data_IF_713410902995
#
_entry.id   IF_713410902995
#
_cell.length_a   1.000
_cell.length_b   1.000
_cell.length_c   1.000
_cell.angle_alpha   90.00
_cell.angle_beta   90.00
_cell.angle_gamma   90.00
#
_symmetry.space_group_name_H-M   'P 1'
#
loop_
_entity.id
_entity.type
_entity.pdbx_description
1 polymer ?
#
# COMPACT_ATOMS: atom_id res chain seq x y z
N UNK A 1 39.20 27.05 12.09
CA UNK A 1 37.55 27.96 11.35
C UNK A 1 36.72 26.51 11.45
N UNK A 2 35.44 27.08 12.18
CA UNK A 2 34.69 26.14 12.30
C UNK A 2 33.71 25.49 11.17
N UNK A 3 33.23 23.90 10.52
CA UNK A 3 33.09 24.33 9.84
C UNK A 3 31.53 24.15 9.72
N UNK A 4 30.93 25.16 9.40
CA UNK A 4 29.33 25.37 9.39
C UNK A 4 28.42 25.16 8.74
N UNK A 5 28.76 24.51 7.58
CA UNK A 5 27.97 24.05 6.26
C UNK A 5 28.10 22.21 7.03
N UNK A 6 28.77 21.77 7.57
CA UNK A 6 28.51 20.53 8.31
C UNK A 6 27.49 20.35 9.04
N UNK A 7 26.66 21.39 9.87
CA UNK A 7 25.80 22.09 10.92
C UNK A 7 24.25 22.11 10.15
N UNK A 8 24.71 22.95 8.66
CA UNK A 8 23.18 23.18 8.09
C UNK A 8 22.39 21.50 7.55
N UNK A 9 21.09 21.59 8.17
CA UNK A 9 20.59 20.31 7.51
C UNK A 9 20.10 20.53 6.39
N UNK A 10 20.18 21.87 5.52
CA UNK A 10 19.16 21.78 4.30
C UNK A 10 20.76 22.41 2.98
N UNK A 11 22.14 22.35 4.05
CA UNK A 11 23.23 22.03 2.64
C UNK A 11 23.31 20.53 2.08
N UNK A 12 22.97 19.31 2.53
CA UNK A 12 22.73 18.19 2.16
C UNK A 12 21.52 18.36 0.94
N UNK A 13 22.23 18.89 -0.49
CA UNK A 13 21.00 18.77 -1.50
C UNK A 13 21.46 17.28 -2.12
N UNK A 14 22.27 17.04 -1.70
CA UNK A 14 22.99 15.34 -2.49
C UNK A 14 22.70 14.17 -1.74
N UNK A 15 21.86 13.76 -1.24
CA UNK A 15 21.95 12.95 0.20
C UNK A 15 21.24 11.80 -0.89
N UNK A 16 20.74 11.98 -2.35
CA UNK A 16 20.49 10.80 -3.23
C UNK A 16 20.70 11.20 -4.55
N UNK A 17 20.88 10.19 -5.45
CA UNK A 17 21.75 10.56 -6.81
C UNK A 17 20.15 10.29 -7.58
N UNK A 18 20.04 11.59 -8.58
CA UNK A 18 18.93 11.38 -9.52
C UNK A 18 18.33 10.03 -9.96
N UNK A 19 19.34 9.08 -9.93
CA UNK A 19 18.88 7.71 -10.21
C UNK A 19 18.39 6.68 -9.00
N UNK A 20 18.35 7.57 -8.05
CA UNK A 20 17.80 6.14 -6.39
C UNK A 20 16.26 7.24 -6.33
N UNK A 21 16.09 8.38 -6.46
CA UNK A 21 15.12 9.19 -7.06
C UNK A 21 14.22 8.69 -8.19
N UNK A 22 14.33 8.44 -9.26
CA UNK A 22 14.10 7.94 -10.80
C UNK A 22 13.15 6.62 -9.61
N UNK A 23 14.26 5.46 -9.65
CA UNK A 23 13.64 4.52 -9.34
C UNK A 23 12.94 4.00 -8.05
N UNK A 24 12.82 5.13 -6.99
CA UNK A 24 12.33 5.12 -5.41
C UNK A 24 10.64 5.55 -6.31
N UNK A 25 10.15 6.73 -6.78
CA UNK A 25 9.53 6.45 -7.86
C UNK A 25 8.60 5.47 -8.55
N UNK A 26 9.18 4.87 -9.44
CA UNK A 26 9.18 3.91 -10.05
C UNK A 26 8.56 2.69 -9.04
N UNK A 27 9.54 2.07 -8.21
CA UNK A 27 9.20 0.95 -7.28
C UNK A 27 7.94 1.71 -6.47
N UNK A 28 7.49 2.67 -6.31
CA UNK A 28 6.53 3.27 -5.24
C UNK A 28 5.29 2.95 -6.41
N UNK A 29 5.09 3.61 -7.40
CA UNK A 29 4.32 3.38 -8.41
C UNK A 29 3.41 1.99 -9.07
N UNK A 30 4.83 1.03 -9.21
CA UNK A 30 4.73 -0.31 -9.29
C UNK A 30 3.93 -1.02 -7.79
N UNK A 31 4.41 -0.84 -6.94
CA UNK A 31 3.87 -1.17 -5.22
C UNK A 31 2.23 -1.42 -5.44
N UNK A 32 2.22 0.53 -5.52
CA UNK A 32 0.68 0.93 -5.43
C UNK A 32 0.00 0.05 -6.70
N UNK A 33 0.62 0.27 -8.20
CA UNK A 33 -0.39 -0.63 -9.26
C UNK A 33 -0.84 -1.98 -8.67
N UNK A 34 0.31 -2.73 -8.16
CA UNK A 34 0.36 -4.25 -7.50
C UNK A 34 -0.64 -3.99 -6.78
N UNK A 35 -0.75 -3.54 -5.32
CA UNK A 35 -1.74 -3.14 -4.23
C UNK A 35 -3.51 -3.18 -5.20
N UNK A 36 -3.39 -2.52 -5.45
CA UNK A 36 -4.61 -1.71 -6.66
C UNK A 36 -5.10 -3.60 -7.26
N UNK A 37 -3.96 -3.78 -7.82
CA UNK A 37 -4.52 -5.34 -8.78
C UNK A 37 -5.02 -6.56 -8.26
N UNK A 38 -3.88 -6.63 -6.53
CA UNK A 38 -4.11 -7.65 -5.87
C UNK A 38 -5.78 -7.61 -4.84
N UNK A 39 -6.13 -6.29 -4.76
CA UNK A 39 -7.61 -5.67 -3.94
C UNK A 39 -8.39 -6.08 -4.85
N UNK A 40 -8.74 -5.70 -6.33
CA UNK A 40 -9.40 -5.42 -7.24
C UNK A 40 -9.57 -7.68 -7.41
N UNK A 41 -8.40 -8.30 -7.52
CA UNK A 41 -8.97 -9.39 -7.93
C UNK A 41 -9.48 -10.75 -6.63
N UNK A 42 -9.07 -10.08 -5.31
CA UNK A 42 -9.69 -10.58 -4.29
C UNK A 42 -10.91 -10.03 -3.80
N UNK A 43 -11.42 -9.06 -4.41
CA UNK A 43 -12.52 -8.63 -3.97
C UNK A 43 -13.72 -9.50 -5.41
N UNK A 44 -13.14 -9.87 -6.16
CA UNK A 44 -13.84 -10.72 -6.83
C UNK A 44 -13.18 -12.26 -7.14
N UNK A 45 -12.35 -12.65 -6.43
CA UNK A 45 -12.24 -13.70 -6.57
C UNK A 45 -11.80 -14.59 -5.42
N UNK A 46 -12.12 -15.50 -4.65
CA UNK A 46 -11.70 -16.03 -3.73
C UNK A 46 -10.21 -16.89 -3.73
N UNK A 47 -9.06 -16.59 -2.74
CA UNK A 47 -8.07 -17.17 -2.76
C UNK A 47 -7.99 -18.75 -2.75
N UNK A 48 -7.24 -19.39 -3.46
CA UNK A 48 -7.20 -20.84 -3.53
C UNK A 48 -6.19 -21.37 -2.66
N UNK A 49 -5.02 -20.35 -2.14
CA UNK A 49 -4.41 -20.56 -0.97
C UNK A 49 -4.12 -19.92 0.00
N UNK A 50 -3.45 -20.28 1.22
CA UNK A 50 -3.21 -19.07 2.52
C UNK A 50 -3.87 -19.63 3.71
N UNK A 51 -3.66 -18.58 4.44
CA UNK A 51 -4.53 -19.00 5.59
C UNK A 51 -6.10 -18.29 5.71
N UNK A 52 -6.71 -17.26 4.11
CA UNK A 52 -8.22 -17.00 4.23
C UNK A 52 -8.45 -17.48 3.16
N UNK A 53 -8.12 -19.13 2.74
CA UNK A 53 -8.55 -19.80 2.22
C UNK A 53 -10.18 -19.71 1.24
N UNK A 54 -10.40 -19.44 0.36
CA UNK A 54 -11.88 -19.39 -0.09
C UNK A 54 -13.24 -18.56 0.25
N UNK A 55 -12.35 -17.33 1.06
CA UNK A 55 -13.30 -16.26 1.57
C UNK A 55 -12.25 -14.95 0.78
N UNK A 56 -13.39 -14.38 -0.37
CA UNK A 56 -13.01 -12.65 -0.87
C UNK A 56 -12.76 -11.78 0.51
N UNK A 57 -12.19 -10.66 0.08
CA UNK A 57 -11.96 -9.29 1.00
C UNK A 57 -13.14 -9.29 1.96
N UNK A 58 -14.33 -8.87 1.39
CA UNK A 58 -15.62 -8.86 1.83
C UNK A 58 -16.52 -10.08 3.02
N UNK A 59 -16.05 -11.32 2.26
CA UNK A 59 -16.22 -12.02 3.15
C UNK A 59 -16.08 -12.30 4.69
N UNK A 60 -14.75 -11.91 4.56
CA UNK A 60 -13.66 -11.59 6.47
C UNK A 60 -14.88 -10.85 7.01
N UNK A 61 -15.19 -9.65 6.55
CA UNK A 61 -16.18 -9.18 7.61
C UNK A 61 -17.72 -9.47 8.08
N UNK A 62 -17.92 -10.63 7.38
CA UNK A 62 -18.91 -11.73 7.70
C UNK A 62 -18.92 -12.84 8.58
N UNK A 63 -17.73 -12.99 8.61
CA UNK A 63 -16.84 -14.25 9.76
C UNK A 63 -17.50 -14.00 11.15
N UNK A 64 -17.25 -12.57 11.56
CA UNK A 64 -18.07 -12.15 13.36
C UNK A 64 -18.52 -11.27 13.05
N UNK A 65 -19.80 -11.66 12.98
CA UNK A 65 -20.96 -10.02 12.43
C UNK A 65 -20.69 -9.15 13.97
N UNK A 66 -20.98 -8.21 14.08
CA UNK A 66 -21.45 -7.25 14.78
C UNK A 66 -21.68 -5.97 14.13
N UNK A 67 -21.94 -4.71 15.63
CA UNK A 67 -23.07 -3.47 14.95
C UNK A 67 -21.85 -3.41 14.19
N UNK A 68 -20.72 -3.19 13.99
CA UNK A 68 -19.55 -2.81 13.02
C UNK A 68 -19.23 -3.13 11.98
N UNK A 69 -20.47 -4.49 11.44
CA UNK A 69 -19.92 -4.79 10.20
C UNK A 69 -20.69 -4.41 9.19
N UNK A 70 -19.96 -3.77 8.05
CA UNK A 70 -19.84 -2.68 7.36
C UNK A 70 -20.49 -3.76 6.11
N UNK A 71 -21.73 -3.22 4.71
CA UNK A 71 -22.24 -4.16 3.72
C UNK A 71 -21.10 -3.47 3.01
N UNK A 72 -20.79 -4.88 2.18
CA UNK A 72 -19.79 -4.85 1.08
C UNK A 72 -19.86 -3.91 0.20
N UNK A 73 -21.53 -3.28 -0.39
CA UNK A 73 -21.73 -2.59 -1.15
C UNK A 73 -21.89 -1.07 -1.01
N UNK A 74 -21.82 -0.93 -0.06
CA UNK A 74 -21.14 0.58 0.51
C UNK A 74 -19.87 1.32 0.57
N UNK A 75 -18.36 0.07 0.53
CA UNK A 75 -17.71 -0.19 0.25
C UNK A 75 -17.30 0.05 -1.01
N UNK A 76 -18.09 -0.91 -1.66
CA UNK A 76 -17.47 -1.03 -3.30
C UNK A 76 -17.86 0.39 -4.23
N UNK A 77 -19.14 0.80 -3.69
CA UNK A 77 -19.86 2.14 -4.36
C UNK A 77 -19.25 3.44 -4.19
N UNK A 78 -19.20 4.29 -2.71
CA UNK A 78 -18.90 4.79 -2.10
C UNK A 78 -17.23 5.21 -1.64
#
# INVERSE_FOLDING_TARGET
MANWNAYNPFSRRESHSGGSIIAYKIFTLLSWLLSVAVSVYYVLHAPTDGFTIRRRIWDQNYLYPTAFTMNSVLGDIY
#
